data_IF_995473331357
#
_entry.id   IF_995473331357
#
_cell.length_a   1.000
_cell.length_b   1.000
_cell.length_c   1.000
_cell.angle_alpha   90.00
_cell.angle_beta   90.00
_cell.angle_gamma   90.00
#
_symmetry.space_group_name_H-M   'P 1'
#
loop_
_entity.id
_entity.type
_entity.pdbx_description
1 polymer ?
#
# COMPACT_ATOMS: atom_id res chain seq x y z
N UNK A 1 12.20 86.25 -34.45
CA UNK A 1 11.14 86.06 -33.36
C UNK A 1 10.33 84.84 -34.76
N UNK A 2 10.11 83.42 -34.22
CA UNK A 2 9.23 82.70 -34.90
C UNK A 2 9.64 81.56 -33.81
N UNK A 3 8.42 80.69 -32.84
CA UNK A 3 7.90 80.01 -31.88
C UNK A 3 7.65 79.22 -32.84
N UNK A 4 8.20 77.90 -33.70
CA UNK A 4 7.27 76.97 -33.89
C UNK A 4 6.71 75.90 -32.72
N UNK A 5 5.48 76.02 -32.90
CA UNK A 5 4.47 75.07 -31.75
C UNK A 5 3.96 73.99 -32.45
N UNK A 6 5.51 73.08 -32.54
CA UNK A 6 4.89 71.70 -32.81
C UNK A 6 3.86 71.04 -31.93
N UNK A 7 2.79 71.20 -32.41
CA UNK A 7 1.63 70.30 -31.52
C UNK A 7 1.73 68.91 -31.53
N UNK A 8 2.16 68.75 -30.66
CA UNK A 8 1.95 66.86 -30.14
C UNK A 8 1.29 66.54 -30.64
N UNK A 9 0.56 65.63 -31.46
CA UNK A 9 -0.51 65.09 -31.55
C UNK A 9 -0.71 63.53 -30.24
N UNK A 10 -1.62 64.07 -29.40
CA UNK A 10 -2.11 63.22 -28.44
C UNK A 10 -2.91 62.09 -29.02
N UNK A 11 -2.06 60.59 -29.59
CA UNK A 11 -2.83 59.69 -29.98
C UNK A 11 -3.97 58.99 -29.62
N UNK A 12 -4.89 59.29 -29.47
CA UNK A 12 -6.16 58.60 -29.42
C UNK A 12 -6.40 57.27 -29.81
N UNK A 13 -6.12 56.39 -28.42
CA UNK A 13 -6.21 54.79 -28.14
C UNK A 13 -7.38 54.51 -29.21
N UNK A 14 -7.14 53.69 -29.76
CA UNK A 14 -8.63 53.03 -30.27
C UNK A 14 -9.00 52.30 -29.76
N UNK A 15 -10.97 52.28 -29.41
CA UNK A 15 -11.62 51.46 -28.32
C UNK A 15 -11.47 50.16 -29.30
N UNK A 16 -10.44 49.65 -30.63
CA UNK A 16 -10.18 48.23 -30.81
C UNK A 16 -9.06 47.61 -30.57
N UNK A 17 -7.98 48.56 -29.77
CA UNK A 17 -6.82 48.56 -29.27
C UNK A 17 -7.11 48.04 -27.84
N UNK A 18 -7.84 48.76 -27.53
CA UNK A 18 -8.34 48.60 -25.68
C UNK A 18 -9.08 47.31 -25.58
N UNK A 19 -10.09 46.97 -26.53
CA UNK A 19 -10.79 45.13 -26.52
C UNK A 19 -10.12 44.09 -27.30
N UNK A 20 -8.44 44.65 -27.89
CA UNK A 20 -8.03 43.41 -28.19
C UNK A 20 -6.97 43.23 -26.44
N UNK A 21 -6.65 44.31 -26.15
CA UNK A 21 -5.70 44.11 -25.01
C UNK A 21 -6.62 43.61 -24.05
N UNK A 22 -8.19 44.03 -23.55
CA UNK A 22 -8.91 43.21 -22.83
C UNK A 22 -9.28 41.71 -23.33
N UNK A 23 -9.10 41.35 -24.18
CA UNK A 23 -9.23 40.24 -24.88
C UNK A 23 -8.05 39.11 -24.50
N UNK A 24 -6.84 39.19 -24.57
CA UNK A 24 -4.98 39.27 -24.86
C UNK A 24 -5.30 38.64 -22.91
N UNK A 25 -5.57 39.89 -22.36
CA UNK A 25 -5.19 39.71 -21.11
C UNK A 25 -6.55 38.64 -20.30
N UNK A 26 -8.05 38.46 -20.75
CA UNK A 26 -8.69 37.57 -20.34
C UNK A 26 -8.26 36.16 -20.82
N UNK A 27 -7.15 35.86 -21.54
CA UNK A 27 -7.24 35.03 -22.41
C UNK A 27 -5.40 33.91 -21.71
N UNK A 28 -4.68 34.98 -21.04
CA UNK A 28 -3.60 35.27 -20.27
C UNK A 28 -4.38 34.39 -18.74
N UNK A 29 -5.05 35.21 -18.34
CA UNK A 29 -5.56 34.89 -17.08
C UNK A 29 -6.41 33.72 -16.98
N UNK A 30 -7.17 33.08 -17.76
CA UNK A 30 -7.75 32.20 -18.31
C UNK A 30 -6.63 30.87 -18.14
N UNK A 31 -5.54 31.20 -18.94
CA UNK A 31 -4.56 30.22 -18.93
C UNK A 31 -3.56 30.02 -17.73
N UNK A 32 -3.51 31.08 -17.04
CA UNK A 32 -2.86 30.98 -15.35
C UNK A 32 -3.98 29.86 -14.05
N UNK A 33 -5.27 30.12 -14.65
CA UNK A 33 -6.37 29.61 -13.65
C UNK A 33 -6.65 28.25 -14.11
N UNK A 34 -6.07 27.58 -15.27
CA UNK A 34 -6.16 26.17 -15.73
C UNK A 34 -4.44 25.83 -15.08
N UNK A 35 -3.96 26.32 -15.21
CA UNK A 35 -2.65 25.95 -14.85
C UNK A 35 -2.51 26.06 -12.89
N UNK A 36 -2.87 26.74 -12.65
CA UNK A 36 -2.68 26.60 -10.95
C UNK A 36 -2.91 25.47 -9.82
N UNK A 37 -4.54 24.87 -10.27
CA UNK A 37 -5.00 23.59 -9.68
C UNK A 37 -3.86 22.47 -9.69
N UNK A 38 -3.26 22.65 -10.80
CA UNK A 38 -2.46 21.46 -11.56
C UNK A 38 -1.15 21.51 -10.76
N UNK A 39 -0.52 22.44 -10.78
CA UNK A 39 0.89 23.35 -10.00
C UNK A 39 0.69 22.73 -8.67
N UNK A 40 -0.55 23.08 -7.76
CA UNK A 40 -0.99 22.67 -6.23
C UNK A 40 -1.08 21.31 -6.04
N UNK A 41 -1.49 20.41 -6.97
CA UNK A 41 -1.72 19.27 -6.90
C UNK A 41 -0.43 18.51 -6.74
N UNK A 42 0.64 19.03 -8.19
CA UNK A 42 2.30 18.29 -8.10
C UNK A 42 3.04 18.63 -7.13
N UNK A 43 2.81 19.96 -6.67
CA UNK A 43 3.41 20.00 -5.00
C UNK A 43 3.03 19.57 -4.12
N UNK A 44 2.00 19.13 -4.09
CA UNK A 44 1.41 18.32 -2.50
C UNK A 44 2.03 16.71 -3.06
N UNK A 45 2.01 16.16 -4.06
CA UNK A 45 2.50 14.99 -4.11
C UNK A 45 4.12 15.17 -4.08
N UNK A 46 4.83 15.82 -4.35
CA UNK A 46 6.16 16.16 -4.15
C UNK A 46 6.58 16.48 -2.64
N UNK A 47 5.62 17.32 -1.61
CA UNK A 47 5.85 16.89 -0.50
C UNK A 47 5.47 15.60 0.49
N UNK A 48 4.45 14.87 -0.39
CA UNK A 48 4.34 13.69 0.33
C UNK A 48 5.37 12.45 0.08
N UNK A 49 5.92 12.98 -1.18
CA UNK A 49 7.00 11.98 -1.48
C UNK A 49 8.15 11.88 -0.28
N UNK A 50 8.40 13.31 -0.80
CA UNK A 50 9.61 13.44 0.08
C UNK A 50 9.48 13.90 1.63
N UNK A 51 8.21 13.60 2.24
CA UNK A 51 7.88 13.05 3.78
C UNK A 51 8.08 11.76 3.33
N UNK A 52 7.38 10.88 2.91
CA UNK A 52 7.70 9.27 2.81
C UNK A 52 8.79 8.89 3.09
N UNK A 53 9.86 9.49 1.88
CA UNK A 53 11.46 9.14 1.94
C UNK A 53 11.64 9.43 3.53
N UNK A 54 11.75 10.94 3.89
CA UNK A 54 12.24 11.29 5.05
C UNK A 54 11.96 9.87 6.41
N UNK A 55 10.72 9.56 6.33
CA UNK A 55 9.90 9.12 7.45
C UNK A 55 10.49 7.36 7.06
N UNK A 56 11.08 6.88 5.79
CA UNK A 56 11.08 5.72 5.84
C UNK A 56 12.76 5.66 5.98
N UNK A 57 13.42 6.64 5.98
CA UNK A 57 14.91 6.75 6.75
C UNK A 57 15.02 6.38 7.65
N UNK A 58 14.09 7.73 8.88
CA UNK A 58 13.91 7.47 10.34
C UNK A 58 13.51 6.04 10.71
N UNK A 59 12.41 5.38 10.13
CA UNK A 59 11.54 3.80 10.35
C UNK A 59 12.89 2.69 10.20
N UNK A 60 13.81 3.03 9.04
CA UNK A 60 14.98 2.39 8.97
C UNK A 60 16.06 2.66 9.85
N UNK A 61 16.83 3.41 10.31
CA UNK A 61 17.49 3.56 11.65
C UNK A 61 16.64 3.47 12.77
N UNK A 62 15.69 3.55 13.15
CA UNK A 62 15.05 3.06 14.61
C UNK A 62 14.93 1.22 14.72
N UNK A 63 14.74 0.94 13.38
CA UNK A 63 14.87 -0.45 13.03
C UNK A 63 16.13 -1.26 13.55
N UNK A 64 17.32 -0.60 12.93
CA UNK A 64 18.46 -1.00 13.00
C UNK A 64 19.33 -0.86 14.48
N UNK A 65 18.59 0.36 15.09
CA UNK A 65 18.95 0.51 16.57
C UNK A 65 18.51 0.11 17.08
N UNK A 66 17.33 -0.06 17.31
CA UNK A 66 16.27 -0.99 18.27
C UNK A 66 16.53 -2.57 17.98
N UNK A 67 17.35 -2.93 16.70
CA UNK A 67 17.28 -4.66 16.68
C UNK A 67 15.72 -5.24 17.34
N UNK A 68 15.03 -4.74 16.55
CA UNK A 68 13.67 -5.72 17.65
C UNK A 68 13.65 -7.06 17.18
N UNK A 69 13.74 -7.82 16.00
CA UNK A 69 14.34 -9.26 16.06
C UNK A 69 15.37 -9.89 16.75
N UNK A 70 16.61 -8.70 17.15
CA UNK A 70 17.37 -9.88 17.97
C UNK A 70 17.02 -9.39 19.20
N UNK A 71 16.61 -8.37 19.46
CA UNK A 71 16.14 -8.29 20.54
C UNK A 71 14.93 -9.06 21.39
N UNK A 72 13.92 -9.40 20.63
CA UNK A 72 13.29 -10.59 20.87
C UNK A 72 11.84 -9.78 21.51
N UNK A 73 11.45 -7.94 20.73
CA UNK A 73 10.72 -7.08 20.90
C UNK A 73 9.59 -7.56 19.50
N UNK A 74 9.78 -8.17 18.76
CA UNK A 74 8.43 -8.25 17.98
C UNK A 74 8.11 -9.59 18.15
N UNK A 75 6.47 -9.58 18.56
CA UNK A 75 5.29 -10.41 18.98
C UNK A 75 4.63 -10.69 18.09
N UNK A 76 3.64 -11.89 18.06
CA UNK A 76 2.35 -12.48 16.89
C UNK A 76 1.20 -11.76 17.55
N UNK A 77 0.60 -11.22 16.64
CA UNK A 77 -0.27 -10.87 16.78
C UNK A 77 -1.56 -11.59 17.81
N UNK A 78 -1.75 -11.76 18.90
CA UNK A 78 -2.61 -12.96 19.68
C UNK A 78 -3.81 -13.61 19.10
N UNK A 79 -3.51 -14.82 18.52
CA UNK A 79 -4.78 -15.56 18.26
C UNK A 79 -5.15 -16.53 19.11
N UNK A 80 -6.13 -16.97 18.87
CA UNK A 80 -6.84 -18.33 20.23
C UNK A 80 -6.14 -19.56 19.58
N UNK A 81 -5.24 -19.65 18.83
CA UNK A 81 -4.76 -20.36 18.18
C UNK A 81 -2.94 -20.39 19.21
N UNK A 82 -2.24 -21.99 19.79
CA UNK A 82 -1.29 -21.36 20.74
C UNK A 82 -0.52 -21.41 19.13
N UNK A 83 1.07 -21.07 19.37
CA UNK A 83 1.75 -21.01 18.64
C UNK A 83 2.93 -22.49 18.21
N UNK A 84 2.44 -22.97 17.05
CA UNK A 84 2.82 -24.09 16.34
C UNK A 84 3.42 -23.79 15.02
N UNK A 85 2.81 -22.74 14.39
CA UNK A 85 3.05 -22.29 12.69
C UNK A 85 4.44 -21.41 12.55
N UNK A 86 5.14 -20.79 13.53
CA UNK A 86 6.74 -20.61 13.42
C UNK A 86 7.08 -21.56 13.35
N UNK A 87 7.07 -22.47 14.08
CA UNK A 87 8.16 -23.52 14.17
C UNK A 87 8.12 -24.93 13.44
N UNK A 88 6.61 -24.97 12.84
CA UNK A 88 6.64 -26.13 11.64
C UNK A 88 5.76 -25.67 10.77
N UNK A 89 6.09 -25.14 9.78
CA UNK A 89 6.18 -25.47 8.16
C UNK A 89 6.83 -26.95 8.18
N UNK A 90 6.28 -28.20 8.12
CA UNK A 90 7.65 -29.65 8.34
C UNK A 90 7.37 -30.00 6.60
N UNK A 91 8.43 -28.69 6.30
CA UNK A 91 8.90 -29.70 4.92
C UNK A 91 9.26 -30.68 5.60
N UNK A 92 9.48 -31.91 5.20
CA UNK A 92 10.12 -32.85 5.12
C UNK A 92 11.26 -32.99 4.35
N UNK A 93 12.50 -33.18 5.03
CA UNK A 93 13.51 -32.58 4.10
C UNK A 93 14.16 -30.94 3.87
N UNK A 94 14.31 -30.22 5.10
CA UNK A 94 15.64 -29.22 5.19
C UNK A 94 16.21 -29.00 6.59
N UNK A 95 17.41 -29.18 6.31
CA UNK A 95 18.57 -29.03 7.84
C UNK A 95 18.66 -27.88 8.58
N UNK A 96 17.60 -26.90 8.19
CA UNK A 96 17.90 -24.86 8.80
C UNK A 96 16.62 -25.08 8.69
N UNK A 97 16.45 -24.02 9.70
CA UNK A 97 15.07 -23.31 10.24
C UNK A 97 14.84 -22.20 9.11
N UNK A 98 14.67 -22.18 7.69
CA UNK A 98 14.10 -21.09 6.87
C UNK A 98 13.33 -20.30 7.62
N UNK A 99 13.76 -19.16 8.03
CA UNK A 99 12.88 -18.00 8.59
C UNK A 99 11.35 -17.62 7.18
N UNK A 100 10.07 -17.60 7.72
CA UNK A 100 9.21 -17.05 6.63
C UNK A 100 9.03 -16.01 6.99
N UNK A 101 9.00 -15.23 5.63
CA UNK A 101 8.58 -13.61 5.66
C UNK A 101 6.82 -13.38 6.14
N UNK A 102 7.62 -11.82 6.63
CA UNK A 102 7.18 -11.38 7.90
C UNK A 102 6.59 -9.52 8.01
N UNK A 103 5.51 -9.25 8.36
CA UNK A 103 5.11 -7.91 8.55
C UNK A 103 4.93 -7.32 9.72
N UNK A 104 6.31 -6.16 10.08
CA UNK A 104 5.73 -5.62 11.01
C UNK A 104 4.72 -4.30 10.98
N UNK A 105 3.73 -4.42 12.03
CA UNK A 105 2.98 -3.54 11.96
C UNK A 105 2.36 -3.31 13.71
N UNK A 106 2.94 -1.91 13.91
CA UNK A 106 2.75 -2.18 15.10
C UNK A 106 1.22 -1.78 15.57
N UNK A 107 0.53 -1.02 14.85
CA UNK A 107 -0.24 -0.43 14.88
C UNK A 107 -1.63 -1.23 15.15
N UNK A 108 -1.84 -2.34 14.25
CA UNK A 108 -2.64 -3.17 13.99
C UNK A 108 -2.64 -4.47 14.76
N UNK A 109 -1.16 -5.15 15.56
CA UNK A 109 -0.79 -5.49 16.65
C UNK A 109 -1.95 -4.94 18.07
N UNK A 110 -1.20 -3.56 18.01
CA UNK A 110 -1.63 -3.10 19.36
C UNK A 110 -3.38 -2.81 19.60
N UNK A 111 -4.36 -2.59 18.43
CA UNK A 111 -5.42 -2.85 18.77
C UNK A 111 -6.10 -4.10 18.39
N UNK A 112 -5.36 -5.14 18.12
CA UNK A 112 -5.64 -6.68 18.36
C UNK A 112 -5.63 -7.00 19.54
N UNK A 113 -4.46 -6.34 20.28
CA UNK A 113 -4.25 -7.20 21.58
C UNK A 113 -5.30 -6.74 22.84
N UNK A 114 -6.08 -5.62 22.41
CA UNK A 114 -7.51 -5.34 23.08
C UNK A 114 -8.68 -6.06 22.94
N UNK A 115 -8.40 -7.12 21.97
CA UNK A 115 -9.37 -7.90 21.38
C UNK A 115 -9.30 -9.13 21.96
N UNK A 116 -9.58 -9.21 23.33
CA UNK A 116 -9.78 -11.16 23.73
C UNK A 116 -11.21 -11.70 23.57
N UNK A 117 -11.50 -11.19 21.86
CA UNK A 117 -12.97 -11.92 21.77
C UNK A 117 -13.73 -11.81 20.70
N UNK A 118 -12.74 -11.26 19.74
CA UNK A 118 -12.93 -11.80 18.07
C UNK A 118 -12.77 -12.87 17.74
N UNK A 119 -13.96 -13.40 17.39
CA UNK A 119 -13.83 -14.30 16.80
C UNK A 119 -13.20 -14.43 14.92
N UNK A 120 -11.98 -14.75 14.77
CA UNK A 120 -10.64 -14.48 14.34
C UNK A 120 -11.05 -14.82 12.49
N UNK A 121 -11.85 -15.60 12.56
CA UNK A 121 -12.19 -16.54 11.51
C UNK A 121 -13.68 -16.52 10.95
N UNK A 122 -14.58 -15.83 10.85
CA UNK A 122 -15.58 -15.87 10.37
C UNK A 122 -15.39 -15.48 8.74
N UNK A 123 -15.70 -16.14 7.75
CA UNK A 123 -15.14 -15.70 6.09
C UNK A 123 -13.72 -16.05 6.05
N UNK A 124 -13.74 -15.17 4.70
CA UNK A 124 -12.19 -15.03 4.07
C UNK A 124 -10.98 -14.68 4.66
N UNK A 125 -11.39 -13.47 5.95
CA UNK A 125 -10.29 -13.12 6.57
C UNK A 125 -9.71 -13.78 7.53
N UNK A 126 -8.18 -13.85 8.34
CA UNK A 126 -7.46 -13.87 9.03
C UNK A 126 -6.71 -12.83 9.49
N UNK A 127 -6.81 -11.94 10.49
CA UNK A 127 -6.25 -10.44 11.23
C UNK A 127 -4.47 -11.37 11.19
N UNK A 128 -4.19 -12.34 11.68
CA UNK A 128 -2.73 -12.81 11.62
C UNK A 128 -2.17 -12.47 10.35
N UNK A 129 -2.48 -12.65 9.50
CA UNK A 129 -1.48 -12.70 8.48
C UNK A 129 -1.89 -10.84 7.59
N UNK A 130 -1.00 -10.81 6.82
CA UNK A 130 -0.87 -9.74 6.11
C UNK A 130 -0.52 -10.20 4.13
N UNK A 131 -1.17 -9.90 3.69
CA UNK A 131 -2.56 -9.03 4.01
C UNK A 131 -3.59 -9.92 4.71
N UNK A 132 -4.55 -9.42 5.49
CA UNK A 132 -5.28 -10.16 6.17
C UNK A 132 -6.20 -10.96 5.63
N UNK A 133 -6.03 -11.94 4.89
CA UNK A 133 -7.06 -12.97 4.06
C UNK A 133 -6.50 -14.37 4.41
N UNK A 134 -6.93 -15.33 4.94
CA UNK A 134 -6.60 -16.96 5.01
C UNK A 134 -5.99 -17.17 3.94
N UNK A 135 -4.94 -18.22 4.12
CA UNK A 135 -3.86 -18.52 3.13
C UNK A 135 -4.68 -19.31 1.61
N UNK A 136 -5.82 -19.82 1.72
CA UNK A 136 -6.75 -20.73 1.53
C UNK A 136 -8.18 -19.71 0.69
N UNK A 137 -7.85 -18.21 0.94
CA UNK A 137 -8.94 -17.59 0.14
C UNK A 137 -9.25 -17.30 -1.02
N UNK A 138 -10.11 -17.57 -2.38
CA UNK A 138 -10.09 -17.54 -3.16
C UNK A 138 -10.51 -16.05 -3.71
N UNK A 139 -9.64 -15.38 -4.31
CA UNK A 139 -9.77 -13.42 -5.02
C UNK A 139 -10.97 -13.34 -5.50
N UNK A 140 -11.17 -14.22 -6.10
CA UNK A 140 -12.37 -14.45 -7.58
C UNK A 140 -13.92 -14.28 -6.68
N UNK A 141 -13.91 -14.76 -5.37
CA UNK A 141 -14.76 -15.08 -4.13
C UNK A 141 -14.98 -13.62 -3.61
N UNK A 142 -16.14 -13.22 -3.01
CA UNK A 142 -16.41 -12.35 -2.19
C UNK A 142 -15.33 -12.50 -0.50
N UNK A 143 -15.10 -11.97 -0.02
CA UNK A 143 -13.84 -12.41 1.07
C UNK A 143 -14.72 -12.45 2.61
N UNK A 144 -16.09 -12.15 2.14
CA UNK A 144 -17.01 -11.68 3.39
C UNK A 144 -18.20 -13.07 3.14
N UNK A 145 -17.95 -13.52 2.16
CA UNK A 145 -18.58 -15.05 2.12
C UNK A 145 -17.81 -16.11 2.93
N UNK A 146 -18.91 -17.23 3.39
CA UNK A 146 -18.27 -18.57 4.23
C UNK A 146 -17.65 -18.94 3.46
N UNK A 147 -18.11 -19.11 1.90
CA UNK A 147 -17.94 -19.85 0.94
C UNK A 147 -16.24 -19.31 0.05
N UNK A 148 -15.89 -18.13 0.68
CA UNK A 148 -14.93 -18.05 -0.06
C UNK A 148 -13.56 -18.62 0.29
N UNK A 149 -13.13 -19.26 1.21
CA UNK A 149 -11.97 -20.11 1.55
C UNK A 149 -11.82 -21.68 0.99
N UNK A 150 -11.97 -21.83 -0.64
CA UNK A 150 -11.78 -22.94 -1.45
C UNK A 150 -10.63 -23.24 -2.17
N UNK A 151 -9.64 -22.06 -2.20
CA UNK A 151 -8.15 -22.18 -3.20
C UNK A 151 -7.52 -23.29 -2.67
N UNK A 152 -7.05 -24.10 -3.63
CA UNK A 152 -7.39 -25.71 -3.19
C UNK A 152 -5.31 -25.92 -2.74
N UNK A 153 -4.37 -24.84 -2.71
CA UNK A 153 -3.07 -24.38 -2.00
C UNK A 153 -2.90 -23.58 -1.30
N UNK A 154 -2.15 -23.18 -0.49
CA UNK A 154 -2.04 -22.18 0.54
C UNK A 154 -1.27 -21.18 -0.27
N UNK A 155 -1.75 -20.43 -0.46
CA UNK A 155 -1.29 -18.44 -1.26
C UNK A 155 -0.30 -18.01 0.09
N UNK A 156 0.98 -17.19 -0.56
CA UNK A 156 2.03 -16.72 0.30
C UNK A 156 1.16 -15.67 1.01
N UNK A 157 1.35 -15.34 2.31
CA UNK A 157 1.36 -14.36 3.31
C UNK A 157 2.09 -14.48 3.87
N UNK A 158 2.32 -13.23 4.43
CA UNK A 158 3.23 -12.62 5.28
C UNK A 158 2.71 -13.05 7.13
N UNK A 159 3.48 -13.51 8.09
CA UNK A 159 2.84 -13.59 9.10
C UNK A 159 2.86 -11.84 9.51
N UNK A 160 1.70 -11.71 10.21
CA UNK A 160 1.57 -9.84 11.07
C UNK A 160 2.50 -10.08 12.36
N UNK A 161 3.50 -9.24 13.13
CA UNK A 161 3.56 -9.09 13.71
C UNK A 161 4.18 -7.29 14.44
N UNK A 162 3.69 -7.59 15.93
CA UNK A 162 3.87 -6.27 16.29
C UNK A 162 4.86 -5.99 17.25
N UNK A 163 4.97 -4.89 17.68
CA UNK A 163 5.88 -4.75 18.85
C UNK A 163 5.61 -4.80 20.66
N UNK A 164 6.17 -5.64 21.01
CA UNK A 164 5.76 -5.30 22.29
C UNK A 164 6.44 -4.87 23.40
N UNK A 165 5.96 -4.08 24.60
CA UNK A 165 6.39 -3.73 25.91
C UNK A 165 7.24 -4.51 26.58
N UNK A 166 7.13 -5.69 27.04
CA UNK A 166 7.83 -6.30 27.71
C UNK A 166 7.41 -7.69 27.06
N UNK A 167 9.16 -8.40 27.05
CA UNK A 167 9.11 -9.89 26.71
C UNK A 167 8.73 -10.90 27.47
N UNK A 168 8.17 -11.12 28.45
CA UNK A 168 8.19 -11.73 29.26
C UNK A 168 6.61 -11.88 29.26
N UNK A 169 5.79 -11.78 28.46
CA UNK A 169 4.28 -11.45 29.05
C UNK A 169 3.35 -11.27 27.48
N UNK A 170 4.59 -11.30 26.32
CA UNK A 170 3.90 -11.16 25.16
C UNK A 170 2.73 -9.65 25.03
N UNK A 171 3.14 -8.69 25.80
CA UNK A 171 2.52 -7.84 25.89
C UNK A 171 2.69 -6.42 24.58
N UNK A 172 1.78 -6.47 24.01
CA UNK A 172 1.80 -5.26 22.62
C UNK A 172 1.79 -3.81 22.98
N UNK A 173 2.23 -2.83 22.61
CA UNK A 173 2.12 -1.70 22.46
C UNK A 173 0.68 -1.43 22.99
N UNK A 174 0.71 -0.30 23.50
CA UNK A 174 -0.93 0.21 23.42
C UNK A 174 -1.26 0.79 22.34
N UNK A 175 -2.50 0.94 21.77
CA UNK A 175 -2.66 1.89 20.81
C UNK A 175 -2.00 3.25 20.62
N UNK A 176 -1.86 3.96 21.60
CA UNK A 176 -1.35 5.18 21.80
C UNK A 176 0.09 4.88 22.03
N UNK A 177 0.69 4.32 22.52
CA UNK A 177 1.95 4.32 22.24
C UNK A 177 2.67 3.25 20.59
N UNK A 178 1.76 2.97 19.89
CA UNK A 178 1.83 2.16 18.71
C UNK A 178 1.43 3.19 18.12
N UNK A 179 0.99 4.23 17.73
CA UNK A 179 0.64 5.31 17.25
C UNK A 179 1.89 6.47 16.82
N UNK A 180 2.27 6.28 18.47
CA UNK A 180 3.43 7.47 18.85
C UNK A 180 4.98 6.43 18.11
N UNK A 181 4.66 5.20 17.85
CA UNK A 181 6.12 4.65 17.36
C UNK A 181 5.84 4.80 15.73
N UNK A 182 4.55 4.44 15.23
CA UNK A 182 4.02 4.39 13.85
C UNK A 182 3.75 5.67 13.27
N UNK A 183 3.70 6.64 13.68
CA UNK A 183 3.64 8.13 13.01
C UNK A 183 4.57 8.96 14.07
N UNK A 184 4.61 9.74 12.60
CA UNK A 184 5.74 10.83 12.95
C UNK A 184 6.22 11.39 13.83
N UNK A 185 7.43 12.02 14.83
CA UNK A 185 7.45 12.65 15.62
C UNK A 185 8.26 13.47 15.05
N UNK A 186 8.79 14.12 13.79
CA UNK A 186 9.76 14.53 13.66
C UNK A 186 9.25 15.68 12.43
N UNK A 187 7.40 16.03 12.82
CA UNK A 187 7.09 17.00 11.33
C UNK A 187 8.09 18.50 11.98
N UNK A 188 8.41 19.20 10.75
CA UNK A 188 8.33 20.70 10.61
C UNK A 188 7.44 20.88 10.77
N UNK A 189 6.36 21.79 11.65
CA UNK A 189 4.70 21.90 11.37
C UNK A 189 4.74 22.93 10.05
N UNK A 190 4.47 21.89 9.19
CA UNK A 190 3.96 22.94 7.53
C UNK A 190 2.38 22.78 8.04
N UNK A 191 1.98 23.82 8.02
CA UNK A 191 0.32 24.89 8.34
C UNK A 191 0.09 24.61 6.95
N UNK A 192 -0.92 23.32 6.16
CA UNK A 192 -1.74 23.31 5.19
C UNK A 192 -3.05 23.76 4.87
N UNK A 193 -3.78 24.90 4.70
CA UNK A 193 -4.87 25.73 5.20
C UNK A 193 -5.59 24.31 4.29
N UNK A 194 -6.68 24.83 4.95
CA UNK A 194 -8.16 23.94 4.18
C UNK A 194 -8.12 23.89 2.63
N UNK A 195 -7.89 25.59 2.26
CA UNK A 195 -7.85 25.89 0.98
C UNK A 195 -7.11 25.92 0.24
N UNK A 196 -7.23 25.16 -0.70
CA UNK A 196 -5.90 24.24 -1.88
C UNK A 196 -5.20 25.65 -2.21
N UNK A 197 -5.76 27.04 -2.61
CA UNK A 197 -5.08 27.74 -3.68
C UNK A 197 -3.94 28.75 -2.26
N UNK A 198 -4.19 28.49 -1.28
CA UNK A 198 -2.90 29.16 -0.33
C UNK A 198 -1.63 27.87 -0.17
N UNK A 199 -0.72 29.02 -0.33
CA UNK A 199 1.02 27.98 0.02
C UNK A 199 1.49 27.50 1.22
N UNK A 200 1.73 26.58 1.65
CA UNK A 200 1.96 26.14 2.76
C UNK A 200 2.79 26.50 3.62
N UNK A 201 2.69 26.79 4.74
CA UNK A 201 3.65 27.82 5.40
C UNK A 201 4.65 26.98 6.37
N UNK A 202 5.51 26.76 6.82
CA UNK A 202 6.37 26.73 7.93
C UNK A 202 6.27 27.34 9.27
N UNK A 203 5.34 26.83 10.15
CA UNK A 203 5.45 27.81 11.78
C UNK A 203 6.98 27.50 11.98
N UNK A 204 7.45 28.18 12.34
CA UNK A 204 8.69 28.23 13.09
C UNK A 204 7.79 28.47 14.61
N UNK A 205 8.82 27.69 15.61
CA UNK A 205 8.37 27.98 16.71
C UNK A 205 8.63 29.20 17.76
N UNK A 206 7.77 29.47 17.94
CA UNK A 206 7.78 31.35 18.42
C UNK A 206 7.95 30.83 20.19
N UNK A 207 9.27 31.80 20.72
CA UNK A 207 9.50 31.73 22.13
C UNK A 207 8.78 32.44 22.83
N UNK A 208 8.21 31.90 23.70
CA UNK A 208 7.27 32.12 25.04
C UNK A 208 8.16 33.19 25.95
N UNK A 209 8.01 34.05 26.40
CA UNK A 209 8.36 34.90 27.57
C UNK A 209 9.15 34.17 28.36
N UNK A 210 8.79 32.82 28.65
CA UNK A 210 8.97 32.33 29.86
C UNK A 210 10.10 30.78 29.19
N UNK A 211 10.83 30.73 28.26
CA UNK A 211 11.57 29.70 27.61
C UNK A 211 10.89 29.46 26.17
N UNK A 212 11.55 28.22 25.70
CA UNK A 212 11.36 27.41 24.39
C UNK A 212 10.14 26.46 25.14
N UNK A 213 8.81 26.60 24.66
CA UNK A 213 7.85 25.96 25.15
C UNK A 213 8.25 24.51 24.28
N UNK A 214 8.49 23.84 25.26
CA UNK A 214 8.46 22.22 25.28
C UNK A 214 6.94 21.47 25.30
N UNK A 215 6.25 22.13 24.20
CA UNK A 215 4.84 21.43 23.87
C UNK A 215 5.09 19.95 23.39
N UNK A 216 5.00 18.88 24.22
CA UNK A 216 4.51 17.75 23.47
C UNK A 216 4.30 17.77 22.04
N UNK A 217 4.48 17.48 21.40
CA UNK A 217 4.30 17.33 19.50
C UNK A 217 3.27 15.99 19.47
N UNK A 218 2.20 16.21 19.53
CA UNK A 218 1.28 15.26 19.01
C UNK A 218 1.50 15.15 17.34
N UNK A 219 1.52 14.22 16.98
CA UNK A 219 1.82 13.46 15.66
C UNK A 219 0.39 13.96 14.68
N UNK A 220 0.42 14.85 13.76
CA UNK A 220 -0.64 15.37 13.12
C UNK A 220 -1.39 13.60 12.72
N UNK A 221 -0.52 12.64 12.92
CA UNK A 221 -1.06 11.16 12.60
C UNK A 221 -1.69 11.31 10.89
N UNK A 222 -1.21 12.31 10.06
CA UNK A 222 -1.50 11.82 8.59
C UNK A 222 -0.85 10.33 7.86
N UNK A 223 0.25 10.31 8.63
CA UNK A 223 1.19 9.30 8.09
C UNK A 223 1.45 8.46 8.91
N UNK A 224 1.52 6.97 8.49
CA UNK A 224 2.00 6.00 9.15
C UNK A 224 2.89 4.94 8.67
N UNK A 225 3.43 3.87 9.14
CA UNK A 225 4.00 2.68 8.23
C UNK A 225 3.75 1.40 8.80
N UNK A 226 4.27 0.47 7.71
CA UNK A 226 4.39 -0.94 8.53
C UNK A 226 5.53 -1.50 7.49
N UNK A 227 6.73 -2.37 7.86
CA UNK A 227 7.26 -2.30 7.43
C UNK A 227 7.36 -4.46 7.21
N UNK A 228 7.80 -4.71 5.66
CA UNK A 228 7.72 -6.02 5.09
C UNK A 228 8.79 -6.43 4.95
N UNK A 229 9.32 -7.71 5.77
CA UNK A 229 10.79 -8.74 5.47
C UNK A 229 10.79 -9.81 4.91
N UNK A 230 11.18 -10.04 3.95
CA UNK A 230 11.55 -11.17 3.07
C UNK A 230 12.84 -11.64 3.40
N UNK A 231 12.81 -13.06 4.15
CA UNK A 231 14.50 -13.24 4.17
C UNK A 231 14.77 -14.05 2.99
N UNK A 232 16.33 -13.41 2.53
CA UNK A 232 17.20 -13.64 1.55
C UNK A 232 17.65 -15.81 1.69
N UNK A 233 18.09 -16.06 0.72
CA UNK A 233 18.36 -17.41 0.41
C UNK A 233 19.76 -17.50 1.89
N UNK A 234 20.11 -18.52 2.61
CA UNK A 234 20.45 -18.28 3.17
C UNK A 234 19.96 -17.87 4.99
N UNK A 235 19.07 -17.21 4.82
CA UNK A 235 18.79 -17.05 6.56
C UNK A 235 19.66 -15.47 7.12
N UNK A 236 20.51 -15.30 6.56
CA UNK A 236 21.91 -14.05 7.19
C UNK A 236 20.84 -12.79 6.74
N UNK A 237 20.62 -12.30 5.63
CA UNK A 237 20.02 -10.88 4.95
C UNK A 237 18.72 -11.24 5.07
N UNK A 238 17.69 -10.17 5.16
CA UNK A 238 16.73 -9.89 4.71
C UNK A 238 16.01 -8.60 3.59
N UNK A 239 15.50 -8.75 3.04
CA UNK A 239 15.20 -7.81 2.58
C UNK A 239 13.86 -7.52 2.96
N UNK A 240 13.72 -5.39 3.90
CA UNK A 240 13.32 -4.65 4.59
C UNK A 240 12.40 -3.94 3.53
N UNK A 241 11.10 -3.51 3.36
CA UNK A 241 10.75 -2.72 2.26
C UNK A 241 9.57 -2.15 3.46
N UNK A 242 10.21 -0.65 3.98
CA UNK A 242 9.58 0.71 4.68
C UNK A 242 8.41 1.09 3.71
N UNK A 243 6.91 0.78 4.14
CA UNK A 243 5.65 1.51 3.24
C UNK A 243 5.29 2.17 4.05
N UNK A 244 5.10 3.34 3.92
CA UNK A 244 4.74 4.81 4.17
C UNK A 244 3.27 4.79 3.76
N UNK A 245 2.01 4.66 4.58
CA UNK A 245 0.85 4.92 4.04
C UNK A 245 0.69 6.15 5.22
N UNK A 246 -0.49 7.13 4.14
CA UNK A 246 -0.97 8.05 4.52
C UNK A 246 -2.43 8.23 4.66
N UNK A 247 -2.94 8.50 5.54
CA UNK A 247 -4.31 8.62 6.35
C UNK A 247 -5.01 6.86 6.13
N UNK A 248 -3.74 6.45 7.25
CA UNK A 248 -4.33 4.89 7.05
C UNK A 248 -5.39 4.47 8.21
N UNK A 249 -6.07 3.92 7.91
CA UNK A 249 -7.05 3.31 8.51
C UNK A 249 -6.96 3.04 9.88
N UNK A 250 -7.58 3.12 10.89
CA UNK A 250 -6.96 2.77 12.63
C UNK A 250 -7.92 1.95 13.17
N UNK A 251 -8.49 1.67 12.69
CA UNK A 251 -10.11 0.23 12.82
C UNK A 251 -10.33 -0.45 12.16
N UNK A 252 -9.08 -1.32 11.96
CA UNK A 252 -9.07 -2.87 11.48
C UNK A 252 -10.31 -3.71 11.72
N UNK A 253 -11.63 -3.41 10.75
CA UNK A 253 -13.13 -3.87 10.66
C UNK A 253 -13.22 -5.13 9.90
N UNK A 254 -13.42 -6.32 9.87
CA UNK A 254 -13.30 -7.54 9.05
C UNK A 254 -15.27 -7.23 9.24
N UNK A 255 -15.56 -7.41 7.87
CA UNK A 255 -16.72 -7.83 8.37
C UNK A 255 -17.49 -8.97 8.99
N UNK A 256 -18.46 -9.32 9.84
CA UNK A 256 -19.10 -10.42 10.33
C UNK A 256 -20.26 -10.89 9.67
N UNK A 257 -20.90 -10.29 8.59
CA UNK A 257 -21.94 -10.96 7.71
C UNK A 257 -21.06 -10.84 6.31
N UNK A 258 -22.27 -11.22 5.29
CA UNK A 258 -21.74 -11.09 3.91
C UNK A 258 -21.96 -9.56 3.57
N UNK A 259 -21.23 -8.59 3.13
CA UNK A 259 -20.71 -7.57 2.88
C UNK A 259 -22.07 -7.06 1.83
N UNK A 260 -23.23 -6.28 1.69
CA UNK A 260 -23.76 -5.55 0.44
C UNK A 260 -23.17 -4.75 -0.47
N UNK A 261 -22.01 -3.98 0.10
CA UNK A 261 -21.20 -3.38 -0.89
C UNK A 261 -19.61 -3.61 -0.57
N UNK A 262 -19.02 -3.41 -1.94
CA UNK A 262 -17.55 -3.27 -1.99
C UNK A 262 -16.53 -2.55 -1.12
N UNK A 263 -17.25 -1.56 -0.04
CA UNK A 263 -16.99 -0.83 1.01
C UNK A 263 -17.04 -0.95 1.90
N UNK A 264 -18.01 -2.25 2.59
CA UNK A 264 -18.16 -3.02 3.53
C UNK A 264 -17.21 -4.01 4.16
N UNK A 265 -16.29 -4.46 2.40
CA UNK A 265 -15.55 -5.26 2.88
C UNK A 265 -14.28 -4.50 3.71
N UNK A 266 -13.47 -5.14 3.45
CA UNK A 266 -12.26 -4.41 4.06
C UNK A 266 -11.14 -4.08 3.19
N UNK A 267 -11.65 -2.45 2.63
CA UNK A 267 -10.92 -1.74 2.08
C UNK A 267 -9.46 -1.32 2.23
N UNK A 268 -8.65 -1.50 3.38
CA UNK A 268 -7.27 -1.66 3.53
C UNK A 268 -6.19 -2.51 3.09
N UNK A 269 -6.79 -3.30 2.58
CA UNK A 269 -5.53 -4.26 2.36
C UNK A 269 -6.66 -5.31 1.59
N UNK A 270 -6.86 -5.09 0.06
CA UNK A 270 -7.53 -6.00 -0.80
C UNK A 270 -6.07 -6.50 -1.67
N UNK A 271 -6.90 -8.36 -2.18
CA UNK A 271 -6.35 -8.94 -2.89
C UNK A 271 -6.89 -9.35 -4.08
N UNK A 272 -6.09 -9.19 -4.99
CA UNK A 272 -6.21 -9.86 -6.62
C UNK A 272 -5.45 -10.99 -7.07
N UNK A 273 -6.02 -11.53 -7.91
CA UNK A 273 -5.13 -12.91 -9.21
C UNK A 273 -4.62 -11.90 -9.84
N UNK A 274 -3.41 -12.42 -10.01
CA UNK A 274 -2.62 -11.92 -11.06
C UNK A 274 -2.80 -13.19 -12.24
N UNK A 275 -3.70 -12.82 -13.36
CA UNK A 275 -3.80 -13.86 -14.68
C UNK A 275 -3.23 -13.65 -16.05
N UNK A 276 -2.35 -12.66 -15.90
CA UNK A 276 -1.60 -12.34 -16.98
C UNK A 276 -0.37 -11.22 -16.64
N UNK A 277 0.73 -11.64 -17.02
CA UNK A 277 2.03 -10.82 -16.81
C UNK A 277 3.21 -10.72 -18.08
N UNK A 278 3.89 -9.51 -18.48
CA UNK A 278 4.97 -9.50 -19.06
C UNK A 278 5.53 -8.58 -18.80
N UNK A 279 7.10 -8.53 -19.35
CA UNK A 279 7.75 -7.90 -19.30
C UNK A 279 8.91 -7.44 -18.06
N UNK A 280 8.93 -8.79 -17.30
CA UNK A 280 9.49 -8.18 -15.83
C UNK A 280 10.81 -8.92 -16.12
N UNK A 281 11.67 -8.42 -17.07
CA UNK A 281 13.09 -8.83 -17.33
C UNK A 281 13.78 -7.17 -17.45
N UNK A 282 14.75 -7.66 -17.05
CA UNK A 282 15.71 -5.93 -16.82
C UNK A 282 15.59 -5.04 -15.98
N UNK A 283 14.87 -5.09 -14.80
CA UNK A 283 14.48 -4.48 -13.98
C UNK A 283 13.73 -2.95 -14.20
N UNK A 284 12.54 -3.02 -15.23
CA UNK A 284 11.75 -1.91 -15.64
C UNK A 284 10.41 -2.12 -15.43
N UNK A 285 10.25 -3.71 -14.09
CA UNK A 285 8.88 -3.95 -13.89
C UNK A 285 8.15 -4.71 -15.52
N UNK A 286 6.91 -4.01 -15.54
CA UNK A 286 5.93 -4.96 -16.16
C UNK A 286 4.66 -4.84 -16.20
N UNK A 287 3.64 -5.40 -17.30
CA UNK A 287 1.76 -5.49 -17.79
C UNK A 287 1.65 -6.42 -17.08
N UNK A 288 0.69 -6.62 -16.21
CA UNK A 288 -0.05 -7.24 -15.22
C UNK A 288 -1.48 -6.89 -15.34
N UNK A 289 -2.22 -7.94 -16.05
CA UNK A 289 -4.28 -8.28 -15.51
C UNK A 289 -3.99 -8.72 -14.03
N UNK A 290 -4.83 -7.94 -13.48
CA UNK A 290 -5.62 -8.28 -11.73
C UNK A 290 -6.80 -8.66 -12.18
N UNK A 291 -7.36 -9.63 -11.34
CA UNK A 291 -8.96 -9.87 -11.44
C UNK A 291 -8.88 -10.06 -9.73
N UNK A 292 -9.75 -9.62 -9.33
CA UNK A 292 -10.43 -9.83 -7.77
C UNK A 292 -12.18 -9.54 -7.86
N UNK A 293 -12.24 -10.21 -6.76
CA UNK A 293 -14.14 -10.05 -6.77
C UNK A 293 -14.79 -9.12 -7.26
N UNK A 294 -15.87 -9.07 -7.28
CA UNK A 294 -16.64 -7.61 -7.65
C UNK A 294 -17.25 -6.98 -6.02
N UNK A 295 -17.08 -8.01 -5.08
CA UNK A 295 -17.50 -7.44 -4.15
C UNK A 295 -15.98 -6.86 -2.79
N UNK A 296 -15.72 -5.99 -4.10
CA UNK A 296 -14.14 -5.70 -3.45
C UNK A 296 -13.93 -4.21 -4.45
N UNK A 297 -13.44 -2.99 -3.57
CA UNK A 297 -12.91 -2.36 -4.39
C UNK A 297 -11.71 -2.52 -5.90
N UNK A 298 -12.38 -1.80 -6.74
CA UNK A 298 -11.45 -2.05 -8.22
C UNK A 298 -9.93 -0.91 -8.33
N UNK A 299 -10.57 0.14 -7.30
CA UNK A 299 -9.54 1.16 -7.71
C UNK A 299 -8.52 1.39 -7.81
N UNK A 300 -7.37 1.68 -8.19
CA UNK A 300 -6.14 1.81 -8.58
C UNK A 300 -5.57 2.64 -9.14
N UNK A 301 -4.58 3.40 -9.16
CA UNK A 301 -4.31 4.76 -9.87
C UNK A 301 -2.74 4.76 -9.81
N UNK A 302 -2.24 5.78 -10.76
CA UNK A 302 -0.74 5.79 -11.18
C UNK A 302 -0.45 6.56 -9.61
N UNK A 303 0.87 5.82 -9.51
CA UNK A 303 1.44 6.17 -8.23
C UNK A 303 0.94 5.81 -7.08
N UNK A 304 -0.37 4.29 -7.07
CA UNK A 304 -0.15 3.63 -5.78
C UNK A 304 0.27 2.32 -5.64
N UNK A 305 0.92 1.77 -4.94
CA UNK A 305 1.61 0.83 -4.76
C UNK A 305 0.98 -0.50 -4.78
N UNK A 306 1.79 -1.80 -5.04
CA UNK A 306 1.06 -3.00 -5.20
C UNK A 306 2.45 -4.08 -4.52
N UNK A 307 1.91 -5.11 -3.63
CA UNK A 307 3.01 -5.96 -3.50
C UNK A 307 2.53 -7.10 -3.96
N UNK A 308 3.47 -7.91 -5.21
CA UNK A 308 3.27 -8.99 -5.75
C UNK A 308 3.64 -10.13 -4.51
N UNK A 309 3.27 -11.00 -4.37
CA UNK A 309 3.61 -12.38 -3.70
C UNK A 309 3.73 -13.33 -4.64
N UNK A 310 4.17 -13.84 -4.34
CA UNK A 310 4.09 -15.81 -4.72
C UNK A 310 4.78 -16.96 -3.85
N UNK A 311 4.66 -18.24 -4.39
CA UNK A 311 5.20 -19.33 -3.36
C UNK A 311 6.28 -20.43 -4.73
N UNK A 312 7.19 -19.91 -4.29
CA UNK A 312 8.52 -20.60 -5.58
C UNK A 312 7.28 -22.46 -4.96
N UNK A 313 7.87 -23.05 -6.52
CA UNK A 313 7.44 -24.55 -6.21
C UNK A 313 8.55 -25.14 -5.56
N UNK A 314 8.39 -25.89 -4.98
CA UNK A 314 8.93 -27.53 -4.15
C UNK A 314 10.75 -27.60 -5.05
N UNK A 315 11.37 -27.58 -4.25
CA UNK A 315 11.59 -28.22 -2.84
C UNK A 315 11.48 -27.18 -1.57
N UNK A 316 11.93 -26.02 -2.51
CA UNK A 316 12.32 -24.80 -1.83
C UNK A 316 11.26 -23.71 -1.02
N UNK A 317 10.10 -23.92 -1.63
CA UNK A 317 8.75 -23.79 -0.48
C UNK A 317 8.99 -21.99 0.18
N UNK A 318 9.47 -21.21 -0.87
CA UNK A 318 10.04 -19.87 -0.37
C UNK A 318 8.72 -19.08 -0.69
N UNK A 319 8.26 -18.39 -0.11
CA UNK A 319 7.33 -17.17 -0.31
C UNK A 319 8.11 -15.39 -0.34
N UNK A 320 7.98 -15.59 -1.53
CA UNK A 320 8.52 -14.52 -2.43
C UNK A 320 7.71 -13.29 -2.53
N UNK A 321 8.10 -12.04 -1.75
CA UNK A 321 6.90 -10.73 -1.74
C UNK A 321 7.97 -9.21 -2.20
N UNK A 322 7.46 -8.64 -3.27
CA UNK A 322 8.29 -7.53 -3.90
C UNK A 322 6.95 -6.63 -3.82
N UNK A 323 7.13 -5.14 -3.70
CA UNK A 323 6.98 -4.02 -3.86
C UNK A 323 7.02 -3.29 -5.28
N UNK A 324 5.88 -2.84 -5.87
CA UNK A 324 5.95 -2.19 -7.14
C UNK A 324 4.72 -1.22 -7.34
N UNK A 325 5.77 -0.04 -7.84
CA UNK A 325 4.75 1.55 -8.48
C UNK A 325 4.33 1.41 -9.24
N UNK A 326 3.02 1.42 -9.70
CA UNK A 326 1.75 1.37 -10.55
C UNK A 326 2.24 2.56 -11.31
N UNK A 327 2.86 2.46 -12.47
CA UNK A 327 3.20 3.19 -13.94
C UNK A 327 2.21 4.34 -14.59
N UNK A 328 1.36 3.10 -14.79
CA UNK A 328 -0.36 3.12 -15.34
C UNK A 328 -1.34 2.22 -15.00
N UNK A 329 -2.52 2.73 -14.92
CA UNK A 329 -3.52 1.76 -14.54
C UNK A 329 -4.90 1.99 -15.75
N UNK A 330 -4.99 1.15 -16.04
CA UNK A 330 -7.02 1.25 -17.07
C UNK A 330 -7.65 2.25 -16.42
N UNK A 331 -8.81 3.28 -16.94
CA UNK A 331 -9.33 4.05 -15.92
C UNK A 331 -10.84 3.75 -15.06
N UNK A 332 -10.82 2.63 -15.84
CA UNK A 332 -12.16 1.77 -15.37
C UNK A 332 -11.49 0.33 -15.28
N UNK A 333 -12.45 -0.05 -14.72
CA UNK A 333 -11.90 -1.68 -14.56
C UNK A 333 -13.27 -2.33 -15.10
N UNK A 334 -12.54 -3.37 -15.73
CA UNK A 334 -13.65 -4.64 -16.67
C UNK A 334 -14.50 -5.47 -16.16
N UNK A 335 -15.72 -5.19 -15.21
CA UNK A 335 -17.10 -5.82 -14.88
C UNK A 335 -17.33 -7.50 -15.48
N UNK A 336 -16.79 -8.46 -15.09
CA UNK A 336 -17.27 -9.53 -15.86
C UNK A 336 -17.89 -10.99 -15.03
N UNK A 337 -18.77 -11.63 -15.70
CA UNK A 337 -19.45 -12.52 -14.77
C UNK A 337 -17.85 -14.09 -15.28
N UNK A 338 -17.41 -14.45 -14.51
CA UNK A 338 -16.63 -16.07 -15.37
C UNK A 338 -18.03 -16.83 -16.03
N UNK A 339 -18.05 -17.46 -16.75
CA UNK A 339 -18.77 -18.72 -17.31
C UNK A 339 -17.82 -19.75 -17.54
N UNK A 340 -17.02 -19.58 -17.09
CA UNK A 340 -15.98 -21.21 -17.37
C UNK A 340 -15.40 -20.81 -15.67
N UNK A 341 -14.47 -22.42 -15.37
CA UNK A 341 -13.26 -22.50 -14.81
C UNK A 341 -11.94 -22.23 -15.14
N UNK A 342 -11.83 -21.73 -16.85
CA UNK A 342 -10.87 -21.66 -17.53
C UNK A 342 -10.38 -19.79 -17.96
N UNK A 343 -11.32 -19.22 -18.03
CA UNK A 343 -11.60 -18.16 -19.37
C UNK A 343 -12.41 -17.42 -18.24
N UNK A 344 -12.17 -15.87 -18.31
CA UNK A 344 -13.25 -14.92 -18.53
C UNK A 344 -13.89 -14.26 -19.68
N UNK A 345 -15.49 -14.55 -20.03
CA UNK A 345 -15.83 -14.02 -21.39
C UNK A 345 -14.91 -14.87 -22.64
N UNK A 346 -14.54 -16.16 -22.62
CA UNK A 346 -14.38 -16.71 -23.58
C UNK A 346 -12.89 -16.53 -23.77
N UNK A 347 -11.92 -15.32 -23.07
CA UNK A 347 -10.80 -14.74 -23.83
C UNK A 347 -9.83 -14.60 -22.92
N UNK A 348 -9.92 -13.76 -21.61
CA UNK A 348 -9.07 -14.00 -20.70
C UNK A 348 -8.64 -15.46 -19.73
N UNK A 349 -7.70 -16.32 -20.08
CA UNK A 349 -7.46 -17.51 -19.17
C UNK A 349 -7.78 -16.85 -17.66
N UNK A 350 -8.35 -17.69 -16.96
CA UNK A 350 -8.76 -17.51 -15.35
C UNK A 350 -8.81 -18.54 -15.22
N UNK A 351 -7.69 -19.73 -14.98
CA UNK A 351 -7.38 -20.64 -14.01
C UNK A 351 -8.00 -20.76 -12.78
N UNK A 352 -9.35 -21.22 -12.77
CA UNK A 352 -10.06 -20.81 -11.48
C UNK A 352 -10.43 -22.34 -10.82
N UNK A 353 -9.54 -23.09 -9.80
CA UNK A 353 -9.62 -24.34 -9.11
C UNK A 353 -11.09 -24.29 -9.18
N UNK A 354 -11.58 -23.67 -8.40
CA UNK A 354 -12.75 -23.79 -7.56
C UNK A 354 -14.02 -23.64 -8.59
N UNK A 355 -14.65 -25.03 -8.79
CA UNK A 355 -16.17 -24.31 -9.46
C UNK A 355 -17.42 -23.55 -8.50
N UNK A 356 -17.27 -23.57 -7.48
CA UNK A 356 -18.26 -22.80 -6.84
C UNK A 356 -18.17 -20.95 -7.45
N UNK A 357 -16.75 -20.71 -8.34
CA UNK A 357 -16.76 -19.40 -8.68
C UNK A 357 -17.82 -18.81 -9.95
N UNK A 358 -18.51 -20.23 -10.74
CA UNK A 358 -19.22 -19.78 -11.42
C UNK A 358 -20.81 -18.82 -11.02
N UNK A 359 -20.65 -17.72 -11.91
CA UNK A 359 -21.68 -17.01 -11.93
C UNK A 359 -21.08 -15.78 -10.86
N UNK A 360 -20.07 -15.53 -9.72
CA UNK A 360 -19.51 -14.14 -8.99
C UNK A 360 -18.92 -13.28 -9.67
N UNK A 361 -19.77 -12.25 -9.97
CA UNK A 361 -18.98 -11.27 -10.34
C UNK A 361 -17.65 -10.72 -10.07
N UNK A 362 -16.83 -10.75 -11.40
CA UNK A 362 -15.31 -10.21 -10.98
C UNK A 362 -14.61 -8.52 -11.48
N UNK A 363 -14.12 -8.25 -11.13
CA UNK A 363 -13.40 -6.73 -12.10
C UNK A 363 -11.86 -7.15 -12.48
N UNK A 364 -11.92 -6.55 -13.89
CA UNK A 364 -10.39 -7.44 -14.80
C UNK A 364 -9.99 -5.50 -14.55
N UNK A 365 -8.20 -5.50 -13.98
CA UNK A 365 -7.30 -4.30 -14.61
C UNK A 365 -6.19 -4.41 -14.88
N UNK A 366 -5.78 -3.99 -16.30
CA UNK A 366 -4.71 -3.78 -16.72
C UNK A 366 -3.75 -2.88 -16.06
N UNK A 367 -2.66 -2.95 -15.61
CA UNK A 367 -1.62 -2.51 -14.84
C UNK A 367 -0.35 -2.62 -15.44
N UNK A 368 0.32 -1.65 -15.96
CA UNK A 368 1.72 -1.24 -16.01
C UNK A 368 2.64 -1.10 -14.68
N UNK A 369 3.43 -1.73 -14.14
CA UNK A 369 4.12 -1.78 -12.78
C UNK A 369 5.69 -1.77 -12.93
N UNK A 370 6.22 -0.39 -12.59
CA UNK A 370 7.70 -0.17 -12.43
C UNK A 370 8.14 -0.70 -11.47
N UNK A 371 9.71 -1.51 -10.95
CA UNK A 371 9.95 -2.29 -10.11
C UNK A 371 10.79 -3.24 -10.58
N UNK A 372 11.21 -3.99 -10.11
CA UNK A 372 12.19 -5.41 -9.70
C UNK A 372 12.26 -6.19 -10.74
N UNK A 373 13.26 -6.92 -11.22
CA UNK A 373 12.14 -8.26 -11.99
C UNK A 373 11.58 -9.46 -11.01
N UNK A 374 10.81 -10.42 -11.56
CA UNK A 374 9.77 -11.15 -10.97
C UNK A 374 9.71 -12.20 -12.15
N UNK A 375 9.69 -13.33 -11.40
CA UNK A 375 9.33 -14.52 -11.66
C UNK A 375 8.34 -14.79 -11.54
N UNK A 376 7.10 -15.01 -12.55
CA UNK A 376 5.88 -15.75 -12.47
C UNK A 376 6.16 -17.31 -12.46
N UNK A 377 4.61 -18.08 -12.48
CA UNK A 377 4.75 -19.18 -12.37
C UNK A 377 4.57 -19.82 -13.89
N UNK A 378 4.36 -18.99 -14.71
CA UNK A 378 3.60 -18.94 -16.34
C UNK A 378 4.08 -17.95 -17.16
N UNK A 379 4.15 -18.38 -18.29
CA UNK A 379 4.56 -16.79 -19.36
C UNK A 379 3.36 -16.05 -20.06
N UNK A 380 2.95 -15.21 -19.86
CA UNK A 380 1.87 -14.14 -20.63
C UNK A 380 0.83 -14.70 -19.71
N UNK A 381 0.28 -15.79 -20.23
CA UNK A 381 -1.02 -15.66 -19.07
C UNK A 381 -0.93 -16.78 -18.43
N UNK A 382 -2.25 -17.01 -17.31
CA UNK A 382 -1.69 -18.01 -16.14
C UNK A 382 -1.86 -19.42 -16.89
N UNK A 383 -1.81 -20.17 -16.18
CA UNK A 383 -1.98 -21.48 -16.08
C UNK A 383 -2.57 -22.76 -15.53
N UNK A 384 -3.30 -24.07 -15.64
CA UNK A 384 -3.54 -24.59 -14.53
C UNK A 384 -2.89 -25.08 -13.30
N UNK A 385 -1.72 -24.20 -13.57
CA UNK A 385 -1.32 -25.30 -12.36
C UNK A 385 -0.90 -23.95 -11.16
N UNK A 386 -2.18 -24.44 -9.95
CA UNK A 386 -2.73 -22.99 -9.50
C UNK A 386 -1.42 -23.20 -7.91
N UNK A 387 -0.19 -23.60 -8.09
CA UNK A 387 0.30 -24.10 -6.64
C UNK A 387 1.72 -22.84 -6.45
N UNK A 388 1.83 -22.11 -7.65
CA UNK A 388 3.04 -21.54 -7.58
C UNK A 388 2.34 -19.76 -8.83
N UNK A 389 0.92 -19.79 -8.72
CA UNK A 389 0.43 -18.64 -8.95
C UNK A 389 0.72 -17.47 -8.33
N UNK A 390 0.89 -15.84 -8.86
CA UNK A 390 1.37 -14.64 -7.93
C UNK A 390 -0.15 -14.45 -7.69
N UNK A 391 -0.06 -13.63 -6.87
CA UNK A 391 -1.43 -12.64 -6.12
C UNK A 391 -0.59 -11.38 -5.77
N UNK A 392 -1.46 -10.40 -6.23
CA UNK A 392 -1.35 -8.80 -5.94
C UNK A 392 -1.98 -8.46 -4.82
N UNK A 393 -1.64 -7.89 -3.74
CA UNK A 393 -1.85 -7.08 -2.53
C UNK A 393 -2.22 -5.38 -2.70
N UNK A 394 -2.93 -4.56 -2.49
CA UNK A 394 -3.53 -3.21 -3.07
C UNK A 394 -3.70 -3.32 -1.58
N UNK A 395 -2.53 -2.04 -1.24
CA UNK A 395 -3.08 -1.33 -0.30
C UNK A 395 -2.79 0.19 -0.58
N UNK A 396 -4.55 1.05 -0.18
CA UNK A 396 -4.29 2.13 -0.34
C UNK A 396 -3.46 3.63 0.21
N UNK A 397 -3.64 4.29 -0.43
CA UNK A 397 -2.75 5.61 0.11
C UNK A 397 -1.51 5.20 0.52
N UNK A 398 -0.96 4.11 -0.07
CA UNK A 398 0.85 4.20 0.05
C UNK A 398 1.39 5.43 -1.13
N UNK A 399 2.47 5.77 -0.05
CA UNK A 399 3.25 6.88 -0.46
C UNK A 399 4.34 6.97 -1.16
N UNK A 400 5.27 6.18 -0.38
CA UNK A 400 6.69 5.60 -0.58
C UNK A 400 6.46 4.29 0.10
N UNK A 401 7.49 3.40 -1.04
CA UNK A 401 8.27 2.26 -0.28
C UNK A 401 9.75 2.53 -0.70
N UNK A 402 10.48 2.30 0.51
CA UNK A 402 11.89 1.98 0.57
C UNK A 402 12.42 1.22 0.93
N UNK A 403 13.45 0.27 0.22
CA UNK A 403 13.48 -1.23 0.13
C UNK A 403 15.04 -0.93 0.48
N UNK A 404 15.77 -1.92 1.45
CA UNK A 404 17.32 -1.82 1.85
C UNK A 404 17.10 -3.35 1.85
N UNK A 405 18.38 -3.70 1.83
CA UNK A 405 19.18 -5.40 1.94
C UNK A 405 19.65 -4.76 3.65
N UNK A 406 19.40 -5.67 4.45
CA UNK A 406 20.07 -5.87 6.05
C UNK A 406 20.41 -6.88 6.46
N UNK A 407 21.18 -7.17 7.54
CA UNK A 407 21.49 -8.17 8.11
C UNK A 407 20.13 -8.44 9.10
N UNK A 408 19.86 -9.85 9.16
CA UNK A 408 18.74 -10.27 10.01
C UNK A 408 19.15 -10.23 11.81
N UNK A 409 20.23 -9.69 11.57
CA UNK A 409 21.12 -9.35 13.62
C UNK A 409 20.66 -8.01 13.72
N UNK A 410 20.78 -6.98 12.30
CA UNK A 410 20.38 -6.07 12.86
C UNK A 410 18.78 -5.41 12.38
N UNK A 411 18.32 -6.34 12.52
CA UNK A 411 16.72 -5.97 12.95
C UNK A 411 16.08 -6.14 14.08
#
# INVERSE_FOLDING_TARGET
MRFSLTKQFRSAITLVEVMFAIGVVLIGLLGLLSVMPLAGRRAQDSISLSMGSALSESVLTDLQSRRYLNNGQLGQVPSIRPIAALTKLTVPTMTTPTMLPFCIDPMFASFDADANSRTLSTNGYDPTLFPFYKVNHDPLLDPSSSNSTVWPFPQPRMLRVGVTRLKLFNAMLNIEEALMLTENQDDLPVFRPKDRSLNSTYQSMESVSSGLDYGKRVPTGDFSWIATVNPLPGNVYATVSIVVIRDRERTFEVPTTVAATPRENAESERLAYVSYAQGFSGGSGGTVHLVGAGNTISRLRTDDWVLLSRRSPAPNLVSQHRWYRVASADIDAEEAVPTSNTSLNGTVPLPDPSPANRNSEVWLRRVVLDGPDFTFGFTGSADGAVVDNTFATIVPNVVSVTERVMLLSDL
#
